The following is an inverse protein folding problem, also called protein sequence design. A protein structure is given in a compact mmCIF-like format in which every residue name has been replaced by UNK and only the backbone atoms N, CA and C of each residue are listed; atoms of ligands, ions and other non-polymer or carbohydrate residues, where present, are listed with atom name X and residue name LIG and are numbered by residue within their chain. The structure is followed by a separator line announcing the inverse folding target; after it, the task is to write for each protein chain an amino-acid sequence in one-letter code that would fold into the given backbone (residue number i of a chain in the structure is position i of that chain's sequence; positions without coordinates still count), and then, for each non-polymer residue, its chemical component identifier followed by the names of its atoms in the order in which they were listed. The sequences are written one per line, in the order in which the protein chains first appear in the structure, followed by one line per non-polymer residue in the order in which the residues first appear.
data_IF_359448355508
#
_entry.id   IF_359448355508
#
_cell.length_a   1.000
_cell.length_b   1.000
_cell.length_c   1.000
_cell.angle_alpha   90.00
_cell.angle_beta   90.00
_cell.angle_gamma   90.00
#
_symmetry.space_group_name_H-M   'P 1'
#
loop_
_entity.id
_entity.type
_entity.pdbx_description
1 polymer ?
#
# COMPACT_ATOMS: atom_id res chain seq x y z
N UNK A 1 -2.86 22.85 -2.24
CA UNK A 1 -3.48 22.27 -3.76
C UNK A 1 -2.48 21.16 -4.58
N UNK A 2 -3.55 20.35 -5.25
CA UNK A 2 -2.20 19.29 -6.06
C UNK A 2 -1.23 19.70 -6.58
N UNK A 3 -1.86 20.91 -7.36
CA UNK A 3 -1.09 21.55 -8.50
C UNK A 3 0.70 22.24 -7.42
N UNK A 4 0.36 23.06 -6.49
CA UNK A 4 1.40 23.26 -5.70
C UNK A 4 2.46 22.15 -5.48
N UNK A 5 1.89 20.96 -4.45
CA UNK A 5 2.43 20.07 -4.14
C UNK A 5 3.27 19.34 -5.28
N UNK A 6 2.84 19.14 -6.46
CA UNK A 6 3.52 18.26 -7.48
C UNK A 6 4.75 19.22 -7.66
N UNK A 7 4.49 20.72 -8.16
CA UNK A 7 5.53 21.16 -8.37
C UNK A 7 6.78 21.95 -7.21
N UNK A 8 6.34 21.53 -6.18
CA UNK A 8 6.97 21.23 -5.36
C UNK A 8 8.32 20.52 -5.37
N UNK A 9 8.01 19.53 -5.92
CA UNK A 9 8.89 18.06 -6.23
C UNK A 9 9.99 18.34 -7.50
N UNK A 10 9.48 18.96 -8.27
CA UNK A 10 10.53 19.36 -9.18
C UNK A 10 10.38 18.64 -10.77
N UNK A 11 9.01 17.85 -10.52
CA UNK A 11 9.24 16.28 -11.36
C UNK A 11 7.42 16.76 -12.23
N UNK A 12 7.30 16.61 -13.14
CA UNK A 12 6.18 16.41 -14.10
C UNK A 12 5.32 15.17 -13.49
N UNK A 13 3.84 16.22 -13.61
CA UNK A 13 2.53 15.59 -12.59
C UNK A 13 2.17 14.28 -13.21
N UNK A 14 2.62 13.98 -14.48
CA UNK A 14 2.21 12.34 -14.94
C UNK A 14 3.17 11.25 -14.70
N UNK A 15 4.01 11.54 -13.41
CA UNK A 15 5.15 10.79 -12.70
C UNK A 15 4.66 10.61 -11.54
N UNK A 16 3.69 10.79 -10.98
CA UNK A 16 2.91 10.75 -9.65
C UNK A 16 1.12 10.19 -9.96
N UNK A 17 1.16 8.82 -9.03
CA UNK A 17 -0.36 8.49 -8.82
C UNK A 17 -0.99 9.93 -7.85
N UNK A 18 -2.28 10.38 -8.31
CA UNK A 18 -2.96 11.34 -7.54
C UNK A 18 -3.95 10.96 -6.95
N UNK A 19 -4.16 9.61 -7.17
CA UNK A 19 -5.67 9.18 -6.66
C UNK A 19 -5.96 9.29 -5.15
N UNK A 20 -4.90 9.45 -4.99
CA UNK A 20 -5.39 9.79 -3.29
C UNK A 20 -6.04 11.58 -2.70
N UNK A 21 -6.02 11.77 -4.05
CA UNK A 21 -5.98 13.33 -3.93
C UNK A 21 -7.52 13.83 -4.55
N UNK A 22 -7.38 12.54 -5.68
CA UNK A 22 -8.89 13.06 -7.02
C UNK A 22 -9.36 12.04 -6.71
N UNK A 23 -9.25 11.14 -6.90
CA UNK A 23 -10.07 9.69 -6.50
C UNK A 23 -9.65 8.91 -7.98
N UNK A 24 -9.16 9.53 -9.23
CA UNK A 24 -8.32 8.91 -10.43
C UNK A 24 -7.04 8.15 -10.08
N UNK A 25 -8.03 7.15 -9.98
CA UNK A 25 -7.09 6.10 -9.69
C UNK A 25 -6.23 5.42 -11.27
N UNK A 26 -5.29 5.20 -11.59
CA UNK A 26 -4.63 5.01 -12.85
C UNK A 26 -5.13 3.23 -13.66
N UNK A 27 -5.79 2.54 -12.28
CA UNK A 27 -6.16 1.19 -12.25
C UNK A 27 -7.07 1.03 -11.62
N UNK A 28 -8.30 0.59 -12.70
CA UNK A 28 -9.98 0.41 -11.61
C UNK A 28 -9.65 -0.63 -10.72
N UNK A 29 -10.68 0.08 -10.04
CA UNK A 29 -10.96 -1.15 -8.58
C UNK A 29 -12.10 -2.33 -8.50
N UNK A 30 -11.45 -3.18 -8.40
CA UNK A 30 -12.34 -4.37 -8.33
C UNK A 30 -13.92 -3.85 -7.35
N UNK A 31 -14.77 -3.82 -7.82
CA UNK A 31 -16.27 -3.40 -6.69
C UNK A 31 -16.59 -4.42 -5.73
N UNK A 32 -16.22 -5.46 -6.06
CA UNK A 32 -16.54 -6.63 -4.89
C UNK A 32 -15.61 -6.60 -3.88
N UNK A 33 -14.72 -6.11 -3.81
CA UNK A 33 -13.46 -5.63 -2.86
C UNK A 33 -13.99 -3.85 -2.24
N UNK A 34 -14.22 -4.31 -0.53
CA UNK A 34 -14.07 -3.53 -0.19
C UNK A 34 -12.59 -3.04 0.79
N UNK A 35 -12.81 -2.14 1.51
CA UNK A 35 -11.58 -1.10 2.10
C UNK A 35 -11.17 -1.86 2.90
N UNK A 36 -11.48 -3.34 3.77
CA UNK A 36 -11.33 -4.15 4.44
C UNK A 36 -10.65 -5.76 4.12
N UNK A 37 -10.24 -5.39 2.81
CA UNK A 37 -10.04 -6.29 1.81
C UNK A 37 -8.79 -6.97 2.45
N UNK A 38 -7.58 -6.05 3.05
CA UNK A 38 -6.57 -6.49 3.32
C UNK A 38 -6.02 -6.58 4.96
N UNK A 39 -6.82 -6.42 5.08
CA UNK A 39 -7.37 -7.25 6.81
C UNK A 39 -7.83 -8.63 6.58
N UNK A 40 -8.68 -8.69 6.12
CA UNK A 40 -9.33 -9.55 5.69
C UNK A 40 -8.14 -10.97 5.22
N UNK A 41 -7.40 -10.39 4.32
CA UNK A 41 -6.40 -11.19 3.26
C UNK A 41 -5.13 -11.85 4.67
N UNK A 42 -4.91 -10.40 5.98
CA UNK A 42 -4.35 -10.50 6.39
C UNK A 42 -4.49 -11.74 7.35
N UNK A 43 -6.05 -12.00 8.14
CA UNK A 43 -6.08 -12.72 8.69
C UNK A 43 -5.61 -14.25 8.22
N UNK A 44 -6.06 -14.31 6.93
CA UNK A 44 -5.61 -15.51 6.60
C UNK A 44 -4.26 -15.91 5.74
N UNK A 45 -3.19 -14.87 5.71
CA UNK A 45 -2.02 -15.35 5.85
C UNK A 45 -1.24 -15.30 6.98
N UNK A 46 -1.98 -15.08 8.50
CA UNK A 46 -1.44 -15.55 9.74
C UNK A 46 -1.67 -17.13 10.22
N UNK A 47 -2.78 -17.40 9.12
CA UNK A 47 -3.37 -18.84 8.92
C UNK A 47 -2.29 -19.55 8.21
N UNK A 48 -1.59 -19.20 7.46
CA UNK A 48 -0.36 -19.96 6.55
C UNK A 48 1.17 -19.51 7.44
N UNK A 49 1.14 -18.67 7.93
CA UNK A 49 2.49 -18.19 8.36
C UNK A 49 2.84 -19.12 9.99
N UNK A 50 1.68 -19.78 10.29
CA UNK A 50 2.00 -21.03 11.79
C UNK A 50 2.58 -21.96 10.82
N UNK A 51 3.00 -22.13 9.70
CA UNK A 51 3.92 -23.07 9.35
C UNK A 51 5.40 -22.86 9.04
N UNK A 52 5.68 -21.72 9.00
CA UNK A 52 7.21 -20.95 9.60
C UNK A 52 7.39 -20.24 10.06
N UNK A 53 8.39 -20.34 10.96
CA UNK A 53 9.33 -20.02 11.91
C UNK A 53 10.25 -18.67 11.37
N UNK A 54 9.89 -17.64 11.04
CA UNK A 54 10.54 -16.82 10.69
C UNK A 54 12.32 -16.33 11.83
N UNK A 55 13.01 -16.22 11.02
CA UNK A 55 13.79 -15.71 12.26
C UNK A 55 13.48 -14.06 12.50
N UNK A 56 13.77 -14.03 13.95
CA UNK A 56 13.45 -12.68 14.37
C UNK A 56 14.98 -11.54 14.15
N UNK A 57 14.59 -10.55 13.21
CA UNK A 57 15.27 -9.58 13.04
C UNK A 57 15.89 -9.13 14.38
N UNK A 58 17.04 -8.94 14.30
CA UNK A 58 17.94 -8.74 15.40
C UNK A 58 17.91 -9.97 16.82
N UNK A 59 17.89 -10.71 15.99
CA UNK A 59 18.17 -12.01 17.03
C UNK A 59 19.46 -12.21 17.81
N UNK A 60 20.39 -11.06 17.04
CA UNK A 60 21.80 -11.94 17.61
C UNK A 60 22.50 -10.06 18.12
N UNK A 61 21.99 -9.01 17.65
CA UNK A 61 22.77 -7.67 18.23
C UNK A 61 22.62 -7.92 20.11
N UNK A 62 24.09 -8.11 20.57
CA UNK A 62 24.43 -8.04 21.44
C UNK A 62 25.59 -6.85 21.25
#
# INVERSE_FOLDING_TARGET
DVEGMVRATGQPMNKFCLACFNGDYPLPVDPALDKFIMEKRENRSKALADQERHPTLFADLK
#
